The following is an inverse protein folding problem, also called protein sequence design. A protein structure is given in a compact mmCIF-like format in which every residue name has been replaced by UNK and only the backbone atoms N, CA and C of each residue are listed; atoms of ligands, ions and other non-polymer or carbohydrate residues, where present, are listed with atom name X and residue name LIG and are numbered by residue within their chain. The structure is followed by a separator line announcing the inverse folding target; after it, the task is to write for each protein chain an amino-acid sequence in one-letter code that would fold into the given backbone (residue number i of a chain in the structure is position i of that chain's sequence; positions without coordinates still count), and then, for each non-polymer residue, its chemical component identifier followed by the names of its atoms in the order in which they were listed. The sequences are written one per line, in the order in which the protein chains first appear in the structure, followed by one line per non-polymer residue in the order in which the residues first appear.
data_IF_049215816103
#
_entry.id   IF_049215816103
#
_cell.length_a   1.000
_cell.length_b   1.000
_cell.length_c   1.000
_cell.angle_alpha   90.00
_cell.angle_beta   90.00
_cell.angle_gamma   90.00
#
_symmetry.space_group_name_H-M   'P 1'
#
loop_
_entity.id
_entity.type
_entity.pdbx_description
1 polymer ?
#
# COMPACT_ATOMS: atom_id res chain seq x y z
N UNK A 1 -17.11 9.24 -13.74
CA UNK A 1 -17.29 7.73 -13.18
C UNK A 1 -17.41 7.96 -11.69
N UNK A 2 -18.61 7.72 -10.89
CA UNK A 2 -19.33 8.21 -9.82
C UNK A 2 -18.85 6.69 -9.26
N UNK A 3 -17.71 6.96 -8.11
CA UNK A 3 -17.44 6.24 -7.16
C UNK A 3 -18.52 6.26 -5.80
N UNK A 4 -18.82 5.58 -4.86
CA UNK A 4 -19.04 5.46 -3.72
C UNK A 4 -19.13 4.39 -3.08
N UNK A 5 -19.22 5.10 -1.83
CA UNK A 5 -18.52 3.75 -0.42
C UNK A 5 -20.20 3.33 -0.40
N UNK A 6 -19.96 1.93 0.53
CA UNK A 6 -21.26 1.08 0.78
C UNK A 6 -22.62 1.87 1.10
N UNK A 7 -21.52 2.87 2.33
CA UNK A 7 -22.66 3.94 3.38
C UNK A 7 -22.66 5.14 2.69
N UNK A 8 -22.90 5.36 1.32
CA UNK A 8 -23.41 6.11 0.48
C UNK A 8 -22.34 7.60 0.26
N UNK A 9 -21.48 7.39 0.59
CA UNK A 9 -20.38 9.01 0.35
C UNK A 9 -20.19 9.31 -0.91
N UNK A 10 -19.79 9.93 -1.76
CA UNK A 10 -18.59 9.96 -2.83
C UNK A 10 -17.55 9.95 -2.63
N UNK A 11 -16.69 9.27 -3.77
CA UNK A 11 -15.07 8.70 -3.27
C UNK A 11 -14.61 9.57 -4.70
N UNK A 12 -14.04 10.51 -4.85
CA UNK A 12 -13.70 11.40 -5.58
C UNK A 12 -11.74 11.18 -5.50
N UNK A 13 -11.69 10.91 -7.16
CA UNK A 13 -10.09 11.27 -7.80
C UNK A 13 -9.71 12.41 -7.45
N UNK A 14 -8.99 12.00 -7.09
CA UNK A 14 -7.72 13.21 -6.83
C UNK A 14 -6.76 13.73 -8.21
N UNK A 15 -6.05 14.91 -8.88
CA UNK A 15 -5.28 14.68 -9.54
C UNK A 15 -4.09 13.97 -9.01
N UNK A 16 -3.51 13.32 -9.50
CA UNK A 16 -2.29 12.66 -8.88
C UNK A 16 -2.60 11.63 -7.54
N UNK A 17 -3.50 10.54 -7.92
CA UNK A 17 -3.82 10.01 -7.00
C UNK A 17 -3.01 8.52 -7.21
N UNK A 18 -2.15 7.64 -6.46
CA UNK A 18 -1.81 6.20 -7.04
C UNK A 18 -2.35 5.30 -7.07
N UNK A 19 -3.11 5.66 -8.28
CA UNK A 19 -3.53 4.86 -8.85
C UNK A 19 -2.98 3.73 -9.61
N UNK A 20 -3.01 2.78 -9.23
CA UNK A 20 -2.19 1.72 -10.36
C UNK A 20 -3.25 1.45 -11.51
N UNK A 21 -2.56 1.05 -12.58
CA UNK A 21 -3.76 1.60 -14.12
C UNK A 21 -4.45 -0.17 -14.08
N UNK A 22 -5.50 0.01 -14.66
CA UNK A 22 -6.53 -1.22 -14.74
C UNK A 22 -7.32 -1.35 -13.16
N UNK A 23 -7.00 -0.74 -12.28
CA UNK A 23 -7.85 -1.30 -10.71
C UNK A 23 -8.85 -0.50 -11.04
N UNK A 24 -9.69 0.27 -11.80
CA UNK A 24 -10.92 1.04 -11.68
C UNK A 24 -12.41 -0.22 -11.79
N UNK A 25 -12.34 -1.44 -12.04
CA UNK A 25 -13.03 -2.33 -11.69
C UNK A 25 -13.20 -2.76 -10.37
N UNK A 26 -11.96 -3.30 -9.96
CA UNK A 26 -11.54 -3.22 -8.51
C UNK A 26 -11.74 -2.52 -7.51
N UNK A 27 -11.48 -1.16 -8.05
CA UNK A 27 -11.81 -0.56 -6.95
C UNK A 27 -13.13 0.32 -6.88
N UNK A 28 -13.86 -0.27 -7.91
CA UNK A 28 -15.82 0.10 -7.53
C UNK A 28 -16.33 -0.71 -7.04
N UNK A 29 -15.87 -1.85 -7.32
CA UNK A 29 -16.30 -3.33 -6.14
C UNK A 29 -15.54 -3.01 -4.88
N UNK A 30 -14.53 -2.88 -4.52
CA UNK A 30 -13.81 -2.58 -3.39
C UNK A 30 -14.34 -1.74 -2.17
N UNK A 31 -15.01 -0.34 -2.94
CA UNK A 31 -15.38 0.75 -2.32
C UNK A 31 -17.16 0.91 -2.32
N UNK A 32 -17.55 -0.72 -3.06
CA UNK A 32 -19.05 -0.87 -3.22
C UNK A 32 -18.99 -2.01 -1.26
N UNK A 33 -17.91 -2.63 -0.59
CA UNK A 33 -17.55 -3.01 0.19
C UNK A 33 -17.67 -2.36 1.88
N UNK A 34 -17.06 -0.75 1.80
CA UNK A 34 -16.00 -0.12 2.62
C UNK A 34 -17.65 0.83 3.25
N UNK A 35 -18.00 0.29 4.49
CA UNK A 35 -18.69 1.49 4.91
C UNK A 35 -17.43 2.61 5.75
N UNK A 36 -17.88 4.16 5.57
CA UNK A 36 -17.13 5.22 6.36
C UNK A 36 -17.08 4.54 7.58
N UNK A 37 -18.28 4.52 8.49
CA UNK A 37 -19.17 4.99 9.66
C UNK A 37 -17.88 6.17 10.01
N UNK A 38 -18.26 7.44 9.25
CA UNK A 38 -17.71 9.10 9.65
C UNK A 38 -16.30 9.20 9.79
N UNK A 39 -15.49 8.02 9.69
CA UNK A 39 -14.45 8.13 10.02
C UNK A 39 -13.03 8.75 8.99
N UNK A 40 -12.47 9.54 9.30
CA UNK A 40 -12.05 10.92 8.66
C UNK A 40 -10.68 10.10 7.85
N UNK A 41 -9.92 9.37 8.24
CA UNK A 41 -9.10 8.71 7.13
C UNK A 41 -9.25 7.26 7.67
N UNK A 42 -9.20 6.36 6.42
CA UNK A 42 -9.45 4.78 6.42
C UNK A 42 -8.19 4.44 5.69
N UNK A 43 -7.44 3.03 6.12
CA UNK A 43 -6.74 2.29 5.16
C UNK A 43 -7.50 0.52 5.50
N UNK A 44 -8.29 0.67 4.65
CA UNK A 44 -9.14 -0.69 4.36
C UNK A 44 -8.55 -1.52 3.28
N UNK A 45 -8.64 -2.77 3.55
CA UNK A 45 -8.37 -4.20 2.98
C UNK A 45 -9.61 -4.74 2.64
N UNK A 46 -9.61 -5.11 0.85
CA UNK A 46 -10.74 -5.84 0.52
C UNK A 46 -10.38 -7.33 -0.24
N UNK A 47 -10.29 -8.14 0.57
CA UNK A 47 -10.59 -9.50 0.05
C UNK A 47 -11.65 -9.89 -1.23
N UNK A 48 -10.89 -10.25 -2.66
CA UNK A 48 -12.15 -10.87 -2.99
C UNK A 48 -12.22 -11.87 -3.81
N UNK A 49 -11.71 -13.03 -2.63
CA UNK A 49 -11.81 -14.65 -2.74
C UNK A 49 -11.36 -15.13 -3.90
N UNK A 50 -10.71 -14.06 -4.95
CA UNK A 50 -10.15 -14.30 -5.99
C UNK A 50 -8.84 -13.95 -6.46
N UNK A 51 -7.72 -14.38 -6.91
CA UNK A 51 -6.69 -13.40 -7.52
C UNK A 51 -7.02 -12.09 -8.61
N UNK A 52 -6.75 -11.08 -8.15
CA UNK A 52 -7.29 -9.80 -8.72
C UNK A 52 -5.95 -8.81 -9.29
N UNK A 53 -4.46 -9.87 -8.77
CA UNK A 53 -3.16 -9.18 -9.58
C UNK A 53 -2.16 -9.43 -8.59
N UNK A 54 -0.81 -8.89 -8.57
CA UNK A 54 0.19 -9.59 -8.23
C UNK A 54 0.47 -8.38 -7.04
N UNK A 55 1.27 -8.33 -5.67
CA UNK A 55 1.60 -7.69 -4.83
C UNK A 55 3.11 -7.91 -4.94
N UNK A 56 3.52 -6.66 -4.71
CA UNK A 56 5.27 -6.54 -4.62
C UNK A 56 5.95 -6.22 -3.20
N UNK A 57 4.88 -5.95 -2.24
CA UNK A 57 5.28 -6.45 -1.05
C UNK A 57 5.34 -7.85 -0.69
N UNK A 58 5.99 -8.35 -0.28
CA UNK A 58 6.47 -10.26 -0.01
C UNK A 58 6.61 -10.30 1.33
N UNK A 59 6.15 -11.21 2.23
CA UNK A 59 7.26 -12.15 2.46
C UNK A 59 8.60 -12.50 2.79
N UNK A 60 9.65 -12.81 3.47
CA UNK A 60 10.65 -13.00 3.18
C UNK A 60 11.34 -14.03 4.41
N UNK A 61 12.31 -14.25 4.14
CA UNK A 61 13.03 -15.57 4.55
C UNK A 61 14.70 -15.10 4.76
N UNK A 62 15.49 -15.96 6.03
CA UNK A 62 16.89 -16.08 5.18
C UNK A 62 17.45 -16.09 4.35
N UNK A 63 17.24 -17.16 3.36
CA UNK A 63 17.31 -17.19 2.36
C UNK A 63 17.11 -16.30 0.95
N UNK A 64 16.28 -14.75 1.54
CA UNK A 64 16.48 -13.61 0.42
C UNK A 64 17.52 -12.53 1.00
N UNK A 65 18.12 -12.12 -0.60
CA UNK A 65 18.72 -11.08 -0.91
C UNK A 65 18.33 -9.47 -0.60
N UNK A 66 18.70 -9.17 0.82
CA UNK A 66 18.12 -8.09 1.37
C UNK A 66 18.72 -6.80 0.80
N UNK A 67 18.21 -5.65 0.37
CA UNK A 67 18.80 -4.61 0.34
C UNK A 67 17.63 -3.68 0.90
N UNK A 68 18.53 -2.28 1.67
CA UNK A 68 17.43 -1.27 1.95
C UNK A 68 17.81 0.22 0.88
N UNK A 69 17.08 0.48 0.84
CA UNK A 69 17.12 1.94 -0.42
C UNK A 69 16.09 2.70 -0.32
N UNK A 70 16.58 4.60 -0.80
CA UNK A 70 15.37 5.29 0.20
C UNK A 70 14.89 5.49 -1.20
N UNK A 71 13.27 5.35 -1.67
CA UNK A 71 11.77 5.73 -1.89
C UNK A 71 12.41 7.50 -2.17
N UNK A 72 11.73 7.80 -3.62
CA UNK A 72 11.96 9.45 -3.58
C UNK A 72 10.41 9.46 -2.96
N UNK A 73 10.31 10.96 -2.31
CA UNK A 73 9.62 11.58 -1.40
C UNK A 73 9.19 10.34 -0.10
N UNK A 74 10.01 9.77 0.13
CA UNK A 74 9.95 9.21 1.36
C UNK A 74 11.29 9.39 2.51
N UNK A 75 11.28 9.56 4.05
CA UNK A 75 12.12 10.44 4.75
C UNK A 75 12.81 9.11 5.13
N UNK A 76 12.67 8.26 5.12
CA UNK A 76 13.43 6.90 5.45
C UNK A 76 13.60 6.26 4.70
N UNK A 77 14.10 5.14 4.77
CA UNK A 77 15.00 3.80 3.91
C UNK A 77 13.77 2.38 4.12
N UNK A 78 13.37 2.51 2.75
CA UNK A 78 12.65 0.78 2.51
C UNK A 78 13.67 -0.20 2.62
N UNK A 79 12.85 -1.44 3.11
CA UNK A 79 13.33 -2.70 3.03
C UNK A 79 12.83 -3.07 1.74
N UNK A 80 13.81 -3.52 1.08
CA UNK A 80 13.98 -4.29 -0.58
C UNK A 80 14.28 -5.82 -0.27
N UNK A 81 13.57 -6.83 -1.62
CA UNK A 81 14.43 -7.81 -1.77
C UNK A 81 14.58 -7.79 -3.29
N UNK A 82 15.52 -8.73 -3.34
CA UNK A 82 16.59 -8.33 -4.39
C UNK A 82 16.17 -10.32 -5.79
N UNK A 83 15.77 -11.09 -4.75
CA UNK A 83 15.95 -12.51 -5.50
C UNK A 83 13.97 -12.92 -5.52
N UNK A 84 13.15 -12.06 -5.44
CA UNK A 84 11.78 -12.06 -5.18
C UNK A 84 11.18 -11.99 -6.54
N UNK A 85 10.02 -12.11 -6.93
CA UNK A 85 8.89 -11.98 -7.53
C UNK A 85 7.87 -11.58 -6.97
N UNK A 86 7.13 -10.92 -8.07
CA UNK A 86 5.01 -10.45 -7.30
C UNK A 86 4.88 -11.90 -7.35
N UNK A 87 3.99 -11.56 -6.29
CA UNK A 87 3.12 -12.46 -5.66
C UNK A 87 1.71 -12.50 -6.06
N UNK A 88 0.96 -13.54 -6.92
CA UNK A 88 -0.93 -13.19 -6.54
C UNK A 88 -1.29 -13.04 -5.36
N UNK A 89 -2.03 -11.89 -5.45
CA UNK A 89 -2.93 -11.34 -4.32
C UNK A 89 -4.43 -11.53 -5.09
N UNK A 90 -5.26 -11.99 -3.96
CA UNK A 90 -6.78 -11.57 -3.77
C UNK A 90 -6.92 -10.41 -3.01
N UNK A 91 -6.34 -9.43 -3.24
CA UNK A 91 -6.85 -8.49 -1.93
C UNK A 91 -6.72 -6.83 -2.50
N UNK A 92 -6.74 -5.61 -2.07
CA UNK A 92 -6.74 -4.56 -2.36
C UNK A 92 -6.54 -3.98 -1.31
N UNK A 93 -5.94 -2.97 -1.01
CA UNK A 93 -5.62 -1.77 -0.16
C UNK A 93 -6.35 -0.59 -0.89
N UNK A 94 -7.33 0.15 -0.19
CA UNK A 94 -8.06 1.33 -0.39
C UNK A 94 -7.31 2.67 0.60
N UNK A 95 -6.94 3.56 0.57
CA UNK A 95 -6.66 4.62 1.24
C UNK A 95 -7.51 5.86 1.13
N UNK A 96 -8.39 6.40 1.79
CA UNK A 96 -9.22 7.24 1.53
C UNK A 96 -8.79 8.44 2.99
N UNK A 97 -9.50 9.53 2.62
CA UNK A 97 -9.23 10.60 3.19
C UNK A 97 -10.67 11.07 3.12
N UNK A 98 -11.42 11.74 4.24
CA UNK A 98 -12.47 12.40 4.45
C UNK A 98 -12.25 13.96 4.04
N UNK A 99 -13.08 14.79 2.88
CA UNK A 99 -12.85 15.95 2.79
C UNK A 99 -14.15 17.11 4.03
N UNK A 100 -13.80 18.49 3.66
CA UNK A 100 -14.78 18.85 5.07
C UNK A 100 -16.36 18.98 4.22
N UNK A 101 -16.75 18.84 2.84
CA UNK A 101 -17.71 18.77 2.25
C UNK A 101 -18.17 17.21 2.12
N UNK A 102 -18.03 16.43 3.21
CA UNK A 102 -18.65 15.22 3.29
C UNK A 102 -18.17 13.94 2.33
N UNK A 103 -17.45 14.06 1.46
CA UNK A 103 -17.45 13.22 0.65
C UNK A 103 -15.94 12.49 1.01
N UNK A 104 -15.08 11.85 0.46
CA UNK A 104 -13.71 11.24 0.19
C UNK A 104 -13.01 11.40 -0.38
N UNK A 105 -11.98 11.93 -0.53
CA UNK A 105 -11.09 11.58 -1.27
C UNK A 105 -9.95 10.51 -1.20
N UNK A 106 -9.75 9.88 -2.49
CA UNK A 106 -8.75 9.09 -3.11
C UNK A 106 -7.82 8.94 -2.85
N UNK A 107 -6.50 8.66 -1.43
CA UNK A 107 -5.13 9.25 -1.66
C UNK A 107 -4.46 7.86 -2.38
N UNK A 108 -4.73 6.67 -2.03
CA UNK A 108 -4.07 5.31 -3.31
C UNK A 108 -4.87 3.90 -2.92
N UNK A 109 -4.59 3.56 -3.92
CA UNK A 109 -5.12 2.51 -4.17
C UNK A 109 -4.41 1.11 -4.92
N UNK A 110 -3.65 -0.19 -4.44
CA UNK A 110 -2.95 -0.85 -4.96
C UNK A 110 -3.53 -2.38 -4.42
N UNK A 111 -3.11 -3.33 -5.60
CA UNK A 111 -3.00 -4.93 -5.20
C UNK A 111 -1.72 -5.42 -3.99
N UNK A 112 -2.60 -6.05 -2.70
CA UNK A 112 -1.37 -5.86 -1.59
C UNK A 112 -2.59 -6.59 -0.53
N UNK A 113 -1.88 -6.68 0.51
CA UNK A 113 -2.24 -6.94 1.07
C UNK A 113 -2.07 -5.23 2.58
N UNK A 114 -2.90 -4.97 3.89
CA UNK A 114 -2.45 -3.48 4.38
C UNK A 114 -1.18 -3.96 5.04
N UNK A 115 0.00 -2.96 4.72
CA UNK A 115 0.75 -2.85 5.27
C UNK A 115 0.98 -2.21 6.53
N UNK A 116 1.83 -2.69 7.58
CA UNK A 116 1.98 -2.21 8.37
C UNK A 116 2.79 -0.37 8.13
N UNK A 117 2.71 0.82 8.62
CA UNK A 117 3.82 1.82 8.61
C UNK A 117 5.21 1.12 8.50
N UNK A 118 5.95 2.16 7.89
CA UNK A 118 7.22 1.27 7.76
C UNK A 118 8.25 1.89 8.84
N UNK A 119 9.20 1.56 9.36
CA UNK A 119 10.01 1.98 10.66
C UNK A 119 10.16 3.28 11.18
N UNK A 120 10.25 3.90 10.20
CA UNK A 120 10.78 5.53 9.84
C UNK A 120 9.81 6.32 10.15
N UNK A 121 8.80 5.60 9.70
CA UNK A 121 7.01 7.03 10.08
C UNK A 121 7.05 7.21 10.97
N UNK A 122 6.40 8.35 11.42
CA UNK A 122 6.16 9.06 13.26
C UNK A 122 4.98 7.97 13.36
N UNK A 123 4.11 7.29 13.20
CA UNK A 123 3.03 6.41 13.62
C UNK A 123 3.52 4.93 13.57
N UNK A 124 4.75 4.64 13.42
CA UNK A 124 5.65 3.37 13.52
C UNK A 124 5.54 3.06 15.01
N UNK A 125 4.74 1.24 15.09
CA UNK A 125 5.18 1.03 16.51
C UNK A 125 6.05 -0.71 16.30
N UNK A 126 6.28 -1.10 17.68
CA UNK A 126 6.99 -2.41 17.57
C UNK A 126 6.23 -3.34 16.14
N UNK A 127 4.72 -3.13 15.90
CA UNK A 127 4.86 -3.74 15.48
C UNK A 127 4.69 -3.90 13.61
N UNK A 128 5.22 -2.34 13.26
CA UNK A 128 6.02 -1.68 12.40
C UNK A 128 7.25 -2.51 12.14
N UNK A 129 8.11 -2.85 13.29
CA UNK A 129 9.39 -3.33 13.07
C UNK A 129 9.46 -5.15 12.91
N UNK A 130 8.25 -5.51 13.58
CA UNK A 130 8.02 -7.16 13.45
C UNK A 130 7.32 -7.68 12.27
N UNK A 131 6.38 -6.76 11.80
CA UNK A 131 6.10 -6.94 10.34
C UNK A 131 7.20 -6.70 9.19
N UNK A 132 8.02 -5.56 9.20
CA UNK A 132 9.07 -4.74 8.18
C UNK A 132 10.42 -5.78 8.32
N UNK A 133 10.15 -7.03 9.69
CA UNK A 133 11.68 -7.86 9.69
C UNK A 133 10.86 -9.17 8.83
N UNK A 134 10.06 -9.42 8.22
CA UNK A 134 9.34 -10.56 7.28
C UNK A 134 9.09 -9.78 6.34
N UNK A 135 9.22 -9.00 5.57
CA UNK A 135 8.34 -8.31 4.79
C UNK A 135 9.25 -7.32 3.95
N UNK A 136 9.27 -7.55 2.59
CA UNK A 136 10.42 -6.21 1.90
C UNK A 136 8.92 -6.12 0.51
N UNK A 137 9.67 -5.16 -0.18
CA UNK A 137 8.97 -4.58 -1.25
C UNK A 137 10.02 -5.66 -2.22
N UNK A 138 9.98 -5.69 -3.49
CA UNK A 138 10.57 -5.70 -4.27
C UNK A 138 11.14 -5.12 -5.51
N UNK A 139 12.58 -5.33 -5.30
CA UNK A 139 13.76 -4.76 -5.90
C UNK A 139 13.59 -4.33 -7.58
N UNK A 140 13.40 -2.96 -8.14
CA UNK A 140 12.79 -2.48 -9.28
C UNK A 140 11.36 -2.30 -9.50
N UNK A 141 10.20 -2.73 -8.46
CA UNK A 141 8.99 -2.77 -8.50
C UNK A 141 8.28 -0.81 -7.78
N UNK A 142 9.27 -0.76 -7.40
CA UNK A 142 9.38 0.86 -6.57
C UNK A 142 10.72 1.91 -7.13
N UNK A 143 10.52 3.28 -7.20
CA UNK A 143 11.67 3.74 -7.80
C UNK A 143 12.15 3.71 -6.27
N UNK A 144 13.57 4.06 -6.70
CA UNK A 144 15.24 4.16 -5.58
C UNK A 144 15.99 5.70 -5.84
N UNK A 145 15.98 6.24 -4.76
CA UNK A 145 16.97 7.15 -5.18
C UNK A 145 18.81 6.55 -5.53
N UNK A 146 19.40 6.21 -6.24
CA UNK A 146 20.42 5.88 -6.52
C UNK A 146 21.22 6.33 -5.95
N UNK A 147 22.18 5.40 -5.05
CA UNK A 147 23.55 5.62 -4.58
C UNK A 147 23.04 5.66 -3.23
N UNK A 148 21.19 5.33 -2.62
CA UNK A 148 20.98 5.26 -1.32
C UNK A 148 21.13 3.62 -0.83
N UNK A 149 21.77 2.67 -1.54
CA UNK A 149 21.68 1.54 -0.96
C UNK A 149 22.07 1.02 -0.16
N UNK A 150 21.79 0.14 1.01
CA UNK A 150 22.86 -0.20 2.07
C UNK A 150 22.22 -2.01 2.39
N UNK A 151 23.33 -2.24 2.66
CA UNK A 151 22.94 -3.65 3.22
C UNK A 151 22.90 -3.49 5.26
N UNK A 152 22.74 -2.66 5.45
CA UNK A 152 22.94 -2.36 6.94
C UNK A 152 21.12 -1.71 7.26
N UNK A 153 20.58 -2.43 8.29
CA UNK A 153 19.54 -2.02 8.99
C UNK A 153 19.22 -1.08 9.48
N UNK A 154 18.77 -0.14 9.14
CA UNK A 154 18.79 1.27 9.75
C UNK A 154 17.40 1.33 10.76
N UNK A 155 17.23 0.17 11.08
CA UNK A 155 16.29 0.21 12.55
C UNK A 155 16.57 -0.86 13.75
#
# INVERSE_FOLDING_TARGET
MEWTLKSGEFVVDRFNSHLHTGLEGLLKEALGKIESEGRPFMVEEVNFGRVVGETVCVETSDLDQIVFAQRPSRFGISRFVMNRQPAPCSALVVILKRAEEGFYILISAFVGRKPEPEPWDRNATERSVEFWSGHALIWGQEPVIQGSETTVCPW
#
